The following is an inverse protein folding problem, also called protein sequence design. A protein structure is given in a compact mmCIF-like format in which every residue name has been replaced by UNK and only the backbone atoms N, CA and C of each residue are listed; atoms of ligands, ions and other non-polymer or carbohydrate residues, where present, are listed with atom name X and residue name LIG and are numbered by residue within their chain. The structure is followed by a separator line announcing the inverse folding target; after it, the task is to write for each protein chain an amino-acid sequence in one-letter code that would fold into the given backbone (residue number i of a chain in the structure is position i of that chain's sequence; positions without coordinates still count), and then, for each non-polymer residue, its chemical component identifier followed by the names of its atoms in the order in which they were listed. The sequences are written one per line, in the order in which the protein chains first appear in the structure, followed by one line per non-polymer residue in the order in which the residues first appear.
data_IF_684592116400
#
_entry.id   IF_684592116400
#
_cell.length_a   1.000
_cell.length_b   1.000
_cell.length_c   1.000
_cell.angle_alpha   90.00
_cell.angle_beta   90.00
_cell.angle_gamma   90.00
#
_symmetry.space_group_name_H-M   'P 1'
#
loop_
_entity.id
_entity.type
_entity.pdbx_description
1 polymer ?
#
# COMPACT_ATOMS: atom_id res chain seq x y z
N UNK A 1 13.84 0.51 11.54
CA UNK A 1 13.06 -0.58 12.03
C UNK A 1 11.42 -0.60 11.75
N UNK A 2 11.30 0.16 12.78
CA UNK A 2 9.72 -0.08 13.01
C UNK A 2 8.83 0.54 12.03
N UNK A 3 9.31 1.89 11.50
CA UNK A 3 8.38 2.20 10.35
C UNK A 3 8.22 1.49 9.04
N UNK A 4 9.44 0.65 8.56
CA UNK A 4 9.51 -0.51 7.98
C UNK A 4 8.49 -1.64 7.54
N UNK A 5 8.60 -1.93 8.97
CA UNK A 5 7.97 -3.30 9.59
C UNK A 5 6.01 -2.99 9.11
N UNK A 6 5.93 -1.78 9.71
CA UNK A 6 4.27 -1.47 9.60
C UNK A 6 4.02 -1.27 8.39
N UNK A 7 4.43 -0.38 7.50
CA UNK A 7 4.36 0.27 6.11
C UNK A 7 4.45 -0.98 5.31
N UNK A 8 5.30 -2.43 5.37
CA UNK A 8 5.36 -3.43 4.65
C UNK A 8 4.44 -4.34 4.98
N UNK A 9 3.97 -4.45 6.74
CA UNK A 9 2.67 -4.96 6.88
C UNK A 9 1.34 -4.71 6.23
N UNK A 10 1.43 -3.43 6.46
CA UNK A 10 -0.22 -3.25 5.80
C UNK A 10 -0.09 -3.18 3.86
N UNK A 11 1.10 -3.39 3.28
CA UNK A 11 1.44 -3.07 2.07
C UNK A 11 0.73 -4.52 1.54
N UNK A 12 1.64 -5.58 2.62
CA UNK A 12 1.51 -6.79 2.48
C UNK A 12 0.06 -7.65 2.87
N UNK A 13 -0.52 -6.84 3.83
CA UNK A 13 -2.15 -7.13 4.06
C UNK A 13 -2.96 -6.43 2.84
N UNK A 14 -3.21 -5.71 1.87
CA UNK A 14 -3.49 -5.41 1.24
C UNK A 14 -3.21 -6.04 0.02
N UNK A 15 -2.28 -6.80 -0.34
CA UNK A 15 -1.73 -7.74 -1.64
C UNK A 15 -2.64 -8.90 -1.26
N UNK A 16 -2.81 -9.18 -0.11
CA UNK A 16 -3.13 -10.54 0.55
C UNK A 16 -4.67 -10.76 0.46
N UNK A 17 -4.81 -9.17 0.90
CA UNK A 17 -6.46 -9.23 0.57
C UNK A 17 -7.18 -9.02 -0.81
N UNK A 18 -6.24 -8.33 -1.77
CA UNK A 18 -6.96 -8.38 -3.17
C UNK A 18 -6.78 -9.56 -3.90
N UNK A 19 -5.76 -10.37 -3.93
CA UNK A 19 -5.40 -11.97 -4.10
C UNK A 19 -6.05 -12.48 -3.49
N UNK A 20 -6.74 -12.57 -2.27
CA UNK A 20 -8.13 -13.25 -1.66
C UNK A 20 -9.23 -12.95 -2.42
N UNK A 21 -9.33 -11.50 -2.43
CA UNK A 21 -10.82 -11.58 -3.08
C UNK A 21 -10.82 -12.35 -4.88
N UNK A 22 -9.50 -12.06 -5.81
CA UNK A 22 -9.59 -12.64 -6.40
C UNK A 22 -9.72 -14.20 -6.71
N UNK A 23 -9.06 -14.76 -5.44
CA UNK A 23 -9.33 -16.27 -5.09
C UNK A 23 -10.75 -16.72 -4.70
N UNK A 24 -11.07 -16.28 -4.10
CA UNK A 24 -12.83 -16.23 -3.68
C UNK A 24 -13.78 -16.10 -4.67
N UNK A 25 -13.36 -15.27 -5.29
CA UNK A 25 -14.17 -15.18 -6.48
C UNK A 25 -14.32 -16.15 -7.52
N UNK A 26 -13.08 -17.03 -7.91
CA UNK A 26 -12.65 -18.02 -8.34
C UNK A 26 -13.43 -19.19 -8.17
N UNK A 27 -13.50 -19.39 -6.88
CA UNK A 27 -13.73 -20.71 -6.58
C UNK A 27 -15.68 -20.18 -6.42
N UNK A 28 -15.94 -18.96 -6.50
CA UNK A 28 -17.42 -18.81 -6.25
C UNK A 28 -18.45 -19.73 -7.61
N UNK A 29 -17.34 -18.86 -8.80
CA UNK A 29 -17.82 -19.20 -10.11
C UNK A 29 -17.39 -20.82 -10.60
N UNK A 30 -16.93 -21.09 -9.80
CA UNK A 30 -16.80 -22.85 -9.55
C UNK A 30 -15.20 -23.44 -10.76
N UNK A 31 -14.43 -22.02 -10.88
CA UNK A 31 -13.44 -22.28 -12.30
C UNK A 31 -12.33 -22.39 -11.40
N UNK A 32 -11.84 -23.55 -10.28
CA UNK A 32 -10.49 -23.76 -9.87
C UNK A 32 -9.33 -23.63 -10.43
N UNK A 33 -9.59 -24.22 -11.76
CA UNK A 33 -8.14 -24.80 -12.81
C UNK A 33 -7.85 -23.42 -12.52
N UNK A 34 -8.20 -22.18 -12.84
CA UNK A 34 -7.61 -21.26 -13.39
C UNK A 34 -6.64 -20.32 -11.78
N UNK A 35 -6.86 -20.79 -10.45
CA UNK A 35 -6.20 -20.55 -9.35
C UNK A 35 -4.82 -20.35 -9.69
N UNK A 36 -3.97 -21.61 -10.49
CA UNK A 36 -3.02 -21.37 -10.58
C UNK A 36 -1.67 -19.95 -11.46
N UNK A 37 -2.85 -19.53 -12.50
CA UNK A 37 -2.50 -18.50 -13.03
C UNK A 37 -2.18 -17.52 -11.80
N UNK A 38 -3.26 -17.28 -11.22
CA UNK A 38 -3.09 -16.18 -9.72
C UNK A 38 -2.00 -16.09 -9.09
N UNK A 39 -1.35 -17.38 -8.94
CA UNK A 39 -0.36 -17.62 -8.32
C UNK A 39 0.93 -17.22 -9.02
N UNK A 40 1.23 -17.93 -10.29
CA UNK A 40 1.98 -17.32 -11.08
C UNK A 40 2.56 -15.58 -11.27
N UNK A 41 0.61 -15.26 -11.21
CA UNK A 41 1.17 -13.41 -11.25
C UNK A 41 1.59 -12.87 -9.93
N UNK A 42 1.20 -13.49 -8.54
CA UNK A 42 1.50 -13.06 -7.57
C UNK A 42 3.02 -13.62 -7.22
N UNK A 43 3.63 -14.10 -8.04
CA UNK A 43 5.39 -14.82 -7.96
C UNK A 43 5.97 -14.27 -8.53
N UNK A 44 5.47 -13.89 -10.05
CA UNK A 44 6.22 -13.11 -10.55
C UNK A 44 6.33 -11.32 -10.38
N UNK A 45 4.98 -10.87 -9.91
CA UNK A 45 4.93 -9.11 -9.02
C UNK A 45 5.65 -9.47 -7.83
N UNK A 46 5.60 -10.39 -6.64
CA UNK A 46 6.77 -10.21 -5.50
C UNK A 46 8.05 -10.10 -6.60
N UNK A 47 8.60 -10.85 -7.21
CA UNK A 47 9.66 -11.42 -8.28
C UNK A 47 10.42 -9.72 -8.95
N UNK A 48 9.62 -9.20 -9.40
CA UNK A 48 9.59 -7.73 -9.72
C UNK A 48 9.85 -7.05 -8.99
N UNK A 49 8.83 -6.55 -8.36
CA UNK A 49 9.43 -5.56 -6.84
C UNK A 49 10.03 -5.76 -6.12
N UNK A 50 10.82 -6.91 -5.62
CA UNK A 50 12.20 -7.40 -5.16
C UNK A 50 12.88 -7.04 -6.04
N UNK A 51 13.22 -7.31 -7.49
CA UNK A 51 14.23 -6.82 -8.22
C UNK A 51 14.34 -5.71 -8.70
N UNK A 52 13.17 -4.95 -8.76
CA UNK A 52 12.84 -3.49 -8.88
C UNK A 52 13.39 -2.28 -7.59
N UNK A 53 12.99 -3.00 -6.22
CA UNK A 53 13.79 -2.37 -4.81
C UNK A 53 15.54 -3.17 -4.76
N UNK A 54 15.96 -3.98 -5.58
CA UNK A 54 17.55 -3.89 -5.06
C UNK A 54 17.81 -3.04 -6.19
N UNK A 55 17.01 -2.89 -7.89
CA UNK A 55 18.11 -2.30 -8.58
C UNK A 55 18.03 -0.42 -7.95
N UNK A 56 16.98 -0.38 -7.30
CA UNK A 56 16.49 1.16 -6.93
C UNK A 56 17.65 1.65 -6.19
N UNK A 57 17.78 0.75 -4.79
CA UNK A 57 18.48 1.09 -3.86
C UNK A 57 19.98 1.16 -4.68
N UNK A 58 20.60 -0.25 -4.88
CA UNK A 58 21.98 0.35 -5.94
C UNK A 58 22.14 1.37 -6.21
N UNK A 59 21.49 1.47 -7.61
CA UNK A 59 21.30 2.89 -8.25
C UNK A 59 21.71 4.24 -7.11
N UNK A 60 20.08 4.08 -6.35
CA UNK A 60 19.89 5.63 -5.18
C UNK A 60 21.53 5.56 -4.63
N UNK A 61 21.99 4.52 -3.73
CA UNK A 61 23.58 4.48 -3.51
C UNK A 61 24.45 4.61 -4.12
N UNK A 62 24.22 4.92 -5.61
CA UNK A 62 25.49 4.84 -6.16
C UNK A 62 25.82 6.29 -6.53
N UNK A 63 24.79 7.39 -6.67
CA UNK A 63 24.12 8.26 -6.19
C UNK A 63 25.76 9.22 -5.56
N UNK A 64 26.07 10.58 -5.55
CA UNK A 64 27.26 11.18 -5.18
C UNK A 64 26.52 11.19 -3.90
N UNK A 65 27.59 11.76 -2.55
CA UNK A 65 27.00 11.28 -1.41
C UNK A 65 26.42 13.11 -1.25
N UNK A 66 26.47 14.08 -1.74
CA UNK A 66 25.42 15.79 -1.96
C UNK A 66 24.25 15.33 -2.13
N UNK A 67 23.85 14.32 -3.15
CA UNK A 67 22.84 14.37 -3.40
C UNK A 67 21.81 13.06 -2.67
N UNK A 68 22.35 12.64 -1.90
CA UNK A 68 21.72 11.53 -1.29
C UNK A 68 20.67 12.40 -0.30
N UNK A 69 21.18 13.26 0.06
CA UNK A 69 19.37 14.07 1.28
C UNK A 69 18.71 14.74 -0.07
N UNK A 70 18.94 15.20 -0.84
CA UNK A 70 18.17 15.78 -2.05
C UNK A 70 16.73 14.28 -2.28
N UNK A 71 17.54 13.63 -3.11
CA UNK A 71 17.18 12.21 -3.32
C UNK A 71 15.99 12.02 -2.74
N UNK A 72 16.59 11.61 -1.05
CA UNK A 72 15.93 11.49 -0.07
C UNK A 72 14.72 12.43 0.68
N UNK A 73 14.92 13.51 0.75
CA UNK A 73 13.79 14.33 0.66
C UNK A 73 12.41 14.27 -0.66
N UNK A 74 13.02 14.52 -1.66
CA UNK A 74 12.64 13.97 -2.91
C UNK A 74 11.57 12.81 -2.56
N UNK A 75 12.01 11.47 -2.44
CA UNK A 75 11.10 10.43 -2.96
C UNK A 75 10.27 10.45 -1.17
N UNK A 76 10.80 11.06 0.22
CA UNK A 76 9.74 11.65 1.32
C UNK A 76 8.89 12.55 0.96
N UNK A 77 8.64 13.02 0.05
CA UNK A 77 7.55 13.91 -0.63
C UNK A 77 6.58 13.21 -1.49
N UNK A 78 7.26 12.46 -2.42
CA UNK A 78 6.60 11.44 -3.08
C UNK A 78 5.63 10.37 -2.57
N UNK A 79 6.25 9.68 -1.61
CA UNK A 79 5.57 8.89 -0.65
C UNK A 79 4.54 9.96 -0.01
N UNK A 80 4.63 11.03 0.66
CA UNK A 80 3.60 11.59 0.96
C UNK A 80 2.45 11.82 0.41
N UNK A 81 3.10 12.26 -0.94
CA UNK A 81 1.73 12.22 -2.03
C UNK A 81 0.97 10.83 -2.49
N UNK A 82 1.93 9.91 -2.36
CA UNK A 82 1.36 8.43 -2.60
C UNK A 82 0.06 8.04 -1.69
N UNK A 83 0.91 8.24 -0.31
CA UNK A 83 -0.41 8.29 0.91
C UNK A 83 -1.60 9.16 0.61
N UNK A 84 -1.66 10.50 0.48
CA UNK A 84 -2.86 11.32 0.07
C UNK A 84 -3.28 10.60 -0.78
N UNK A 85 -2.53 10.29 -2.01
CA UNK A 85 -3.59 9.48 -3.38
C UNK A 85 -4.35 8.39 -2.40
N UNK A 86 -3.42 7.65 -1.96
CA UNK A 86 -4.16 6.48 -1.41
C UNK A 86 -5.44 6.85 -0.72
N UNK A 87 -4.98 7.75 0.33
CA UNK A 87 -6.61 8.18 1.07
C UNK A 87 -7.79 8.72 0.40
N UNK A 88 -7.08 9.63 -0.92
CA UNK A 88 -7.94 10.00 -2.05
C UNK A 88 -9.20 8.89 -2.47
N UNK A 89 -8.10 8.28 -2.62
CA UNK A 89 -8.96 6.35 -3.65
C UNK A 89 -9.67 5.87 -2.69
N UNK A 90 -9.04 5.04 -1.88
CA UNK A 90 -10.27 4.86 -0.48
C UNK A 90 -11.42 5.60 -0.35
N UNK A 91 -11.55 6.74 -0.15
CA UNK A 91 -12.72 7.73 -0.29
C UNK A 91 -13.42 7.77 -1.28
N UNK A 92 -12.85 7.64 -2.63
CA UNK A 92 -13.66 7.53 -3.86
C UNK A 92 -13.81 6.17 -4.45
N UNK A 93 -13.41 5.40 -3.78
CA UNK A 93 -13.80 3.86 -4.24
C UNK A 93 -14.48 3.04 -3.15
N UNK A 94 -15.28 3.34 -2.24
CA UNK A 94 -15.85 2.53 -1.02
C UNK A 94 -16.45 1.16 -1.59
N UNK A 95 -16.80 1.00 -2.91
CA UNK A 95 -17.47 -0.36 -3.44
C UNK A 95 -16.47 -0.80 -4.05
N UNK A 96 -14.91 -0.73 -4.04
CA UNK A 96 -13.81 -1.50 -4.54
C UNK A 96 -13.88 -2.84 -4.89
N UNK A 97 -14.74 -3.50 -3.72
CA UNK A 97 -14.85 -5.03 -3.82
C UNK A 97 -16.18 -5.27 -5.15
N UNK A 98 -16.79 -4.42 -5.02
CA UNK A 98 -17.59 -4.53 -6.40
C UNK A 98 -17.14 -4.28 -8.09
N UNK A 99 -16.37 -3.72 -8.20
CA UNK A 99 -15.33 -3.62 -9.25
C UNK A 99 -14.36 -4.75 -9.74
N UNK A 100 -13.51 -5.13 -8.61
CA UNK A 100 -12.76 -5.81 -8.35
C UNK A 100 -13.53 -7.40 -9.11
N UNK A 101 -14.63 -7.75 -8.44
CA UNK A 101 -15.82 -8.49 -8.64
C UNK A 101 -16.49 -8.47 -9.98
N UNK A 102 -16.38 -7.49 -10.48
CA UNK A 102 -16.55 -7.26 -11.82
C UNK A 102 -15.38 -7.48 -12.87
N UNK A 103 -14.65 -7.06 -12.71
CA UNK A 103 -13.15 -7.59 -13.16
C UNK A 103 -13.37 -9.02 -13.22
N UNK A 104 -13.42 -9.51 -12.54
CA UNK A 104 -13.09 -10.89 -12.22
C UNK A 104 -14.06 -11.83 -13.14
N UNK A 105 -15.47 -11.03 -12.96
CA UNK A 105 -16.26 -11.73 -13.71
C UNK A 105 -16.48 -11.51 -15.10
N UNK A 106 -15.72 -10.51 -15.81
CA UNK A 106 -15.38 -10.11 -16.95
C UNK A 106 -14.25 -10.97 -17.26
N UNK A 107 -13.10 -11.26 -16.21
CA UNK A 107 -11.62 -11.99 -16.74
C UNK A 107 -11.72 -13.40 -17.19
N UNK A 108 -12.03 -13.64 -18.54
CA UNK A 108 -12.94 -15.18 -19.13
C UNK A 108 -11.69 -16.17 -19.20
N UNK A 109 -10.36 -15.50 -19.43
CA UNK A 109 -9.18 -15.73 -19.64
C UNK A 109 -8.10 -15.86 -18.66
N UNK A 110 -7.16 -16.77 -18.92
CA UNK A 110 -6.10 -17.09 -18.13
C UNK A 110 -4.98 -15.88 -18.03
N UNK A 111 -4.59 -15.59 -18.86
CA UNK A 111 -3.70 -14.45 -18.94
C UNK A 111 -4.05 -13.30 -18.45
N UNK A 112 -5.92 -12.95 -18.53
CA UNK A 112 -6.04 -11.68 -17.46
C UNK A 112 -6.17 -11.74 -16.22
N UNK A 113 -6.72 -13.29 -15.48
CA UNK A 113 -6.32 -13.36 -14.03
C UNK A 113 -4.69 -13.32 -13.73
N UNK A 114 -3.64 -13.84 -14.66
CA UNK A 114 -2.14 -13.42 -14.33
C UNK A 114 -1.92 -12.24 -14.34
N UNK A 115 -2.25 -11.73 -15.42
CA UNK A 115 -1.33 -10.10 -15.28
C UNK A 115 -2.51 -8.81 -14.34
N UNK A 116 -3.74 -9.52 -13.91
CA UNK A 116 -4.04 -8.49 -12.79
C UNK A 116 -3.97 -9.17 -11.48
N UNK A 117 -3.37 -10.51 -11.21
CA UNK A 117 -2.94 -10.56 -9.94
C UNK A 117 -1.56 -10.07 -9.77
N UNK A 118 -0.48 -10.03 -11.48
CA UNK A 118 1.16 -9.49 -11.66
C UNK A 118 0.70 -8.12 -11.10
N UNK A 119 -0.19 -7.22 -11.75
CA UNK A 119 -0.06 -5.81 -11.08
C UNK A 119 -0.49 -5.62 -10.11
N UNK A 120 -1.52 -6.65 -9.35
CA UNK A 120 -2.04 -6.00 -8.26
C UNK A 120 -0.61 -6.41 -7.30
N UNK A 121 -0.60 -7.04 -7.10
CA UNK A 121 0.75 -7.21 -6.22
C UNK A 121 2.72 -6.75 -6.64
N UNK A 122 2.74 -6.41 -7.68
CA UNK A 122 3.68 -5.15 -8.60
C UNK A 122 3.00 -3.80 -7.73
N UNK A 123 2.10 -3.45 -7.98
CA UNK A 123 1.67 -2.07 -7.75
C UNK A 123 1.90 -1.87 -5.66
N UNK A 124 1.77 -2.94 -4.80
CA UNK A 124 1.78 -2.55 -3.68
C UNK A 124 3.45 -2.79 -3.11
N UNK A 125 4.09 -3.55 -4.56
CA UNK A 125 5.10 -3.56 -4.20
C UNK A 125 6.17 -2.44 -3.99
N UNK A 126 6.15 -2.02 -5.24
CA UNK A 126 6.46 -0.59 -6.00
C UNK A 126 6.45 0.50 -5.04
N UNK A 127 5.34 0.60 -4.62
CA UNK A 127 4.92 1.36 -3.18
C UNK A 127 5.46 1.26 -1.81
N UNK A 128 5.90 -0.21 -1.92
CA UNK A 128 6.53 -0.28 -0.51
C UNK A 128 8.23 -0.16 -0.55
N UNK A 129 8.60 -0.35 -2.86
CA UNK A 129 10.03 0.14 -2.78
C UNK A 129 10.16 1.30 -2.42
N UNK A 130 9.11 2.50 -2.80
CA UNK A 130 9.35 3.91 -2.95
C UNK A 130 9.61 4.20 -0.99
N UNK A 131 8.56 3.43 -0.45
CA UNK A 131 8.63 4.07 1.12
C UNK A 131 9.89 3.35 1.20
N UNK A 132 10.52 2.88 1.08
CA UNK A 132 11.78 2.03 1.40
C UNK A 132 13.40 3.07 1.06
N UNK A 133 12.69 3.04 -0.04
CA UNK A 133 13.85 4.42 -0.52
C UNK A 133 13.82 5.70 0.00
N UNK A 134 12.90 6.39 1.18
CA UNK A 134 12.83 7.36 2.09
C UNK A 134 13.81 7.10 3.28
N UNK A 135 14.96 5.71 3.35
CA UNK A 135 15.47 5.15 4.11
C UNK A 135 16.73 4.89 3.59
N UNK A 136 17.18 5.32 2.93
CA UNK A 136 18.75 5.51 1.77
C UNK A 136 19.73 5.27 2.98
N UNK A 137 19.72 6.21 3.80
CA UNK A 137 20.41 6.08 4.90
C UNK A 137 20.74 5.90 6.14
N UNK A 138 19.49 5.12 6.24
CA UNK A 138 19.27 3.93 7.21
C UNK A 138 19.59 2.39 7.09
N UNK A 139 20.46 1.92 7.94
CA UNK A 139 20.97 0.33 7.48
C UNK A 139 20.39 -0.31 6.58
N UNK A 140 20.57 -0.63 5.14
CA UNK A 140 19.90 -1.26 4.48
C UNK A 140 19.35 -2.53 5.30
N UNK A 141 20.64 -3.35 6.02
CA UNK A 141 19.72 -4.39 6.52
C UNK A 141 18.92 -4.48 7.64
N UNK A 142 18.50 -3.11 8.48
CA UNK A 142 17.74 -2.90 9.47
C UNK A 142 16.12 -2.72 8.56
N UNK A 143 16.24 -2.42 7.61
CA UNK A 143 14.91 -1.84 6.43
C UNK A 143 14.67 -3.18 6.25
N UNK A 144 15.67 -3.71 5.50
CA UNK A 144 14.94 -5.32 5.13
C UNK A 144 14.22 -6.78 6.09
N UNK A 145 15.09 -6.71 7.31
CA UNK A 145 14.42 -7.22 8.31
C UNK A 145 13.27 -6.68 8.94
N UNK A 146 13.01 -5.33 9.26
CA UNK A 146 11.70 -4.85 9.15
C UNK A 146 10.73 -4.76 7.98
N UNK A 147 10.64 -4.86 6.75
CA UNK A 147 10.11 -5.50 5.81
C UNK A 147 9.65 -6.47 5.75
N UNK A 148 10.83 -7.50 5.66
CA UNK A 148 10.53 -9.07 5.76
C UNK A 148 9.73 -9.47 7.22
N UNK A 149 9.85 -8.72 8.21
CA UNK A 149 8.86 -9.21 9.70
C UNK A 149 7.81 -8.76 9.31
N UNK A 150 7.31 -7.54 8.50
CA UNK A 150 5.91 -7.19 8.44
C UNK A 150 5.30 -7.72 7.19
N UNK A 151 6.28 -7.86 5.86
CA UNK A 151 5.51 -9.24 5.10
C UNK A 151 4.86 -10.34 5.83
N UNK A 152 5.58 -10.75 6.38
CA UNK A 152 5.48 -12.86 7.15
C UNK A 152 4.62 -12.54 8.03
N UNK A 153 4.33 -10.95 8.97
CA UNK A 153 3.01 -11.03 9.57
C UNK A 153 1.76 -11.10 9.20
N UNK A 154 1.76 -9.66 7.78
CA UNK A 154 0.74 -9.72 6.92
C UNK A 154 0.23 -10.92 6.13
N UNK A 155 1.23 -12.15 5.63
CA UNK A 155 0.42 -13.26 5.10
C UNK A 155 0.30 -13.83 6.07
N UNK A 156 0.70 -14.22 7.72
CA UNK A 156 0.02 -14.93 8.45
C UNK A 156 -1.20 -14.47 9.05
N UNK A 157 -1.54 -13.06 9.14
CA UNK A 157 -2.51 -12.74 9.69
C UNK A 157 -4.22 -13.26 8.16
N UNK A 158 -3.48 -12.73 7.08
CA UNK A 158 -4.02 -13.28 6.09
C UNK A 158 -4.65 -14.42 6.15
N UNK A 159 -4.17 -15.32 6.06
CA UNK A 159 -3.96 -17.28 6.04
C UNK A 159 -5.21 -17.16 7.25
N UNK A 160 -5.10 -16.25 8.58
CA UNK A 160 -6.21 -16.84 9.40
C UNK A 160 -7.51 -15.80 9.12
N UNK A 161 -7.10 -15.10 8.76
CA UNK A 161 -8.54 -14.48 8.38
C UNK A 161 -9.53 -15.11 7.00
N UNK A 162 -8.43 -15.29 6.29
CA UNK A 162 -9.09 -16.45 5.29
C UNK A 162 -9.56 -18.19 5.91
N UNK A 163 -8.68 -18.39 6.41
CA UNK A 163 -8.70 -20.18 7.27
C UNK A 163 -10.18 -19.82 8.22
N UNK A 164 -10.26 -18.55 9.32
CA UNK A 164 -11.64 -18.65 10.17
C UNK A 164 -11.95 -18.06 9.97
N UNK A 165 -13.78 -18.47 10.34
CA UNK A 165 -14.87 -17.65 10.31
C UNK A 165 -14.66 -16.46 11.06
N UNK A 166 -13.95 -16.00 11.41
CA UNK A 166 -13.86 -14.39 12.19
C UNK A 166 -13.92 -13.52 11.17
N UNK A 167 -15.17 -12.73 11.22
CA UNK A 167 -15.37 -11.88 10.50
C UNK A 167 -14.98 -10.58 11.14
N UNK A 168 -13.82 -10.41 10.87
CA UNK A 168 -12.81 -9.89 11.26
C UNK A 168 -13.46 -8.21 10.38
N UNK A 169 -13.82 -7.15 11.43
CA UNK A 169 -14.48 -6.17 10.70
C UNK A 169 -12.90 -5.05 10.12
N UNK A 170 -12.76 -5.73 8.60
CA UNK A 170 -11.52 -5.14 7.82
C UNK A 170 -11.76 -3.83 7.83
N UNK A 171 -13.24 -3.20 7.96
CA UNK A 171 -13.04 -1.64 7.35
C UNK A 171 -12.59 -1.04 9.29
N UNK A 172 -12.58 -1.34 10.20
CA UNK A 172 -11.83 -0.84 11.79
C UNK A 172 -9.97 -1.28 11.20
N UNK A 173 -9.69 -2.27 11.06
CA UNK A 173 -8.43 -2.44 11.05
C UNK A 173 -7.97 -1.96 9.53
N UNK A 174 -8.30 -1.23 8.55
CA UNK A 174 -7.84 -0.70 7.74
C UNK A 174 -8.34 1.21 7.83
N UNK A 175 -9.35 1.28 9.06
CA UNK A 175 -9.19 2.80 9.27
C UNK A 175 -8.01 3.11 10.44
N UNK A 176 -7.53 2.17 11.45
CA UNK A 176 -6.58 2.04 12.33
C UNK A 176 -4.95 2.47 11.22
N UNK A 177 -4.87 1.45 10.81
CA UNK A 177 -3.90 1.46 9.46
C UNK A 177 -4.00 2.90 8.67
N UNK A 178 -4.96 3.54 8.40
CA UNK A 178 -5.11 4.67 7.84
C UNK A 178 -4.77 5.80 8.68
N UNK A 179 -5.32 5.64 9.57
CA UNK A 179 -4.62 6.86 10.90
C UNK A 179 -3.10 7.27 11.01
N UNK A 180 -2.85 5.83 11.51
CA UNK A 180 -1.27 5.41 11.33
C UNK A 180 -0.52 6.21 10.18
N UNK A 181 -1.21 5.57 8.73
CA UNK A 181 -0.12 6.13 7.85
C UNK A 181 -0.77 7.65 7.33
N UNK A 182 -1.43 8.42 8.12
CA UNK A 182 -1.31 10.09 7.87
C UNK A 182 -0.36 10.65 8.55
N UNK A 183 -0.32 10.13 10.18
CA UNK A 183 0.70 10.51 10.53
C UNK A 183 2.12 10.05 9.92
N UNK A 184 2.36 8.63 9.23
CA UNK A 184 4.05 8.85 9.13
C UNK A 184 3.71 9.59 7.58
N UNK A 185 2.87 9.69 6.89
CA UNK A 185 2.71 10.56 5.98
C UNK A 185 3.19 12.21 6.08
N UNK A 186 2.35 12.80 7.50
CA UNK A 186 2.72 14.02 7.51
C UNK A 186 4.33 14.34 7.99
N UNK A 187 4.82 13.19 8.53
CA UNK A 187 6.12 13.08 9.24
C UNK A 187 6.95 13.43 7.62
N UNK A 188 6.94 12.38 6.57
CA UNK A 188 7.21 12.42 5.36
C UNK A 188 7.50 13.70 4.50
N UNK A 189 6.10 14.14 5.30
CA UNK A 189 6.07 15.96 4.27
C UNK A 189 6.75 16.68 4.91
N UNK A 190 7.07 16.77 6.17
CA UNK A 190 7.60 17.58 7.00
C UNK A 190 9.25 17.29 6.95
N UNK A 191 9.66 16.41 6.89
CA UNK A 191 11.06 15.55 6.54
C UNK A 191 11.84 16.19 5.14
N UNK A 192 10.85 15.84 4.22
CA UNK A 192 10.88 16.06 2.30
C UNK A 192 11.04 17.69 2.28
N UNK A 193 10.01 18.39 3.33
CA UNK A 193 10.03 19.35 3.38
C UNK A 193 11.84 20.25 3.57
N UNK A 194 12.23 19.91 4.67
CA UNK A 194 12.73 20.68 5.62
C UNK A 194 14.57 20.08 4.89
N UNK A 195 14.17 19.05 4.20
CA UNK A 195 15.50 18.16 3.22
C UNK A 195 15.85 19.34 2.35
N UNK A 196 14.72 19.62 1.84
CA UNK A 196 14.66 20.61 0.75
C UNK A 196 14.59 22.24 0.55
N UNK A 197 14.37 22.81 1.53
CA UNK A 197 14.54 24.14 2.11
C UNK A 197 15.50 24.50 3.00
N UNK A 198 16.13 23.82 3.25
CA UNK A 198 17.65 24.19 4.15
C UNK A 198 17.19 23.78 5.25
N UNK A 199 16.62 23.36 6.07
CA UNK A 199 16.30 23.20 7.32
C UNK A 199 15.14 23.91 7.98
N UNK A 200 14.20 25.18 7.20
CA UNK A 200 13.24 25.56 7.54
C UNK A 200 12.17 24.72 8.13
N UNK A 201 12.49 24.16 9.83
CA UNK A 201 11.62 23.40 10.56
C UNK A 201 10.44 24.00 10.82
N UNK A 202 9.77 25.59 11.01
CA UNK A 202 8.56 26.05 10.97
C UNK A 202 7.91 25.53 9.58
N UNK A 203 8.30 25.89 8.92
CA UNK A 203 7.52 25.37 7.35
C UNK A 203 6.86 24.28 7.27
N UNK A 204 8.33 23.29 7.47
CA UNK A 204 7.82 22.16 7.93
C UNK A 204 6.51 22.00 8.32
N UNK A 205 6.73 22.27 9.67
CA UNK A 205 5.65 21.94 10.71
C UNK A 205 4.47 22.23 10.46
N UNK A 206 4.08 23.28 9.97
CA UNK A 206 3.16 23.88 8.88
C UNK A 206 2.19 23.20 8.01
N UNK A 207 3.52 22.80 7.11
CA UNK A 207 3.23 21.55 6.66
C UNK A 207 2.29 20.19 6.79
N UNK A 208 3.56 19.57 7.60
CA UNK A 208 2.58 18.83 8.05
C UNK A 208 1.20 18.27 8.93
N UNK A 209 1.56 20.00 9.31
CA UNK A 209 0.01 19.77 10.15
C UNK A 209 -0.87 20.05 9.38
N UNK A 210 -1.19 20.88 8.17
CA UNK A 210 -1.56 21.03 6.96
C UNK A 210 -1.99 19.74 6.52
N UNK A 211 -1.13 18.57 5.99
CA UNK A 211 -1.41 17.56 5.18
C UNK A 211 -2.23 16.49 6.64
N UNK A 212 -1.44 16.62 7.48
CA UNK A 212 -2.55 15.89 8.81
C UNK A 212 -3.79 16.17 8.68
N UNK A 213 -4.09 17.06 9.06
CA UNK A 213 -5.48 18.10 8.64
C UNK A 213 -6.16 17.41 7.71
N UNK A 214 -5.80 17.82 6.27
CA UNK A 214 -6.73 17.94 5.20
C UNK A 214 -6.83 16.38 5.27
N UNK A 215 -5.47 15.23 5.22
CA UNK A 215 -6.04 14.16 4.98
C UNK A 215 -6.87 13.40 5.60
N UNK A 216 -6.88 13.77 7.39
CA UNK A 216 -7.84 13.00 8.53
C UNK A 216 -9.74 13.78 8.13
N UNK A 217 -9.60 14.97 7.46
CA UNK A 217 -10.68 15.31 7.29
C UNK A 217 -11.80 14.63 6.25
N UNK A 218 -11.05 14.59 4.92
CA UNK A 218 -11.16 13.36 3.64
C UNK A 218 -11.49 12.28 4.30
N UNK A 219 -11.06 11.33 5.19
CA UNK A 219 -10.92 10.02 5.47
C UNK A 219 -11.65 9.62 6.73
N UNK A 220 -11.70 10.85 7.75
CA UNK A 220 -13.05 10.51 8.47
C UNK A 220 -14.47 10.97 8.07
N UNK A 221 -14.08 12.04 7.32
CA UNK A 221 -16.05 12.27 6.35
C UNK A 221 -16.49 10.98 6.06
N UNK A 222 -17.18 10.92 7.05
CA UNK A 222 -18.44 9.41 6.57
C UNK A 222 -18.87 9.71 5.01
N UNK A 223 -18.50 8.65 4.40
CA UNK A 223 -19.03 8.11 3.32
C UNK A 223 -20.30 8.54 3.56
N UNK A 224 -21.33 9.21 3.23
CA UNK A 224 -22.63 9.68 4.20
C UNK A 224 -23.61 8.46 3.30
N UNK A 225 -24.43 7.66 4.05
CA UNK A 225 -24.52 6.24 3.58
C UNK A 225 -26.37 6.99 3.20
N UNK A 226 -26.14 7.23 2.10
CA UNK A 226 -27.49 7.77 1.54
C UNK A 226 -27.43 6.76 0.23
N UNK A 227 -27.89 5.67 0.40
CA UNK A 227 -28.67 4.58 -0.80
C UNK A 227 -29.21 3.56 -0.12
N UNK A 228 -29.50 3.49 1.18
CA UNK A 228 -30.49 2.60 1.57
C UNK A 228 -31.56 2.48 1.73
N UNK A 229 -32.24 4.30 1.95
CA UNK A 229 -33.31 4.78 1.50
C UNK A 229 -34.18 4.84 0.32
N UNK A 230 -33.35 4.00 -0.67
CA UNK A 230 -34.35 4.52 -1.85
C UNK A 230 -35.01 3.39 -2.56
N UNK A 231 -35.07 2.34 -1.58
CA UNK A 231 -35.64 0.90 -2.35
C UNK A 231 -36.85 0.37 -1.49
N UNK A 232 -37.36 1.26 -0.48
CA UNK A 232 -38.32 1.09 0.15
C UNK A 232 -39.29 2.27 -0.36
N UNK A 233 -39.82 2.66 -1.24
CA UNK A 233 -40.56 3.32 -1.79
C UNK A 233 -41.42 3.14 -3.11
#
# INVERSE_FOLDING_TARGET
MIGSLFISFREGLEAALVIGIILTQLVRIRRKGMIKYVYIGVVLGFITSVAGGMISFTEAKAAEESSEDIFEGVMMLISAGLIAYFILWLHRNHDASSSVVKKVSQSTNAISLLVLSFLSVFREGMELVAFNLTKITENAYTVAIGSTIGIILAIFIAIVVFKTSIKLNLSLVFKTLGVFLILVGGGLFKEGLVKLLDGEELLGGIGMALFIVCSLLIFLRPAYQKRSKKKIA
#
